data_IF_476711262510
#
_entry.id   IF_476711262510
#
_cell.length_a   1.000
_cell.length_b   1.000
_cell.length_c   1.000
_cell.angle_alpha   90.00
_cell.angle_beta   90.00
_cell.angle_gamma   90.00
#
_symmetry.space_group_name_H-M   'P 1'
#
loop_
_entity.id
_entity.type
_entity.pdbx_description
1 polymer ?
#
# COMPACT_ATOMS: atom_id res chain seq x y z
N UNK A 1 -27.09 -0.18 1.87
CA UNK A 1 -27.30 0.63 0.54
C UNK A 1 -25.41 1.64 0.62
N UNK A 2 -24.69 0.80 0.84
CA UNK A 2 -23.92 0.15 0.07
C UNK A 2 -24.00 0.82 -1.03
N UNK A 3 -22.81 1.84 -1.12
CA UNK A 3 -22.08 2.93 -2.31
C UNK A 3 -21.01 3.06 -2.15
N UNK A 4 -20.42 3.09 -0.95
CA UNK A 4 -18.99 3.64 -0.67
C UNK A 4 -17.80 2.26 -0.62
N UNK A 5 -18.13 1.46 0.02
CA UNK A 5 -17.20 0.29 0.07
C UNK A 5 -16.35 -0.67 -1.22
N UNK A 6 -16.93 0.11 -2.60
CA UNK A 6 -16.73 -0.71 -3.49
C UNK A 6 -15.78 0.29 -4.52
N UNK A 7 -15.66 1.67 -4.27
CA UNK A 7 -15.07 2.82 -4.78
C UNK A 7 -13.45 2.78 -4.48
N UNK A 8 -12.86 2.11 -3.31
CA UNK A 8 -11.61 2.20 -3.42
C UNK A 8 -10.66 0.91 -3.42
N UNK A 9 -11.86 -0.14 -4.10
CA UNK A 9 -10.90 -1.21 -4.80
C UNK A 9 -10.66 -0.93 -6.33
N UNK A 10 -10.98 0.35 -6.81
CA UNK A 10 -10.19 0.44 -8.02
C UNK A 10 -9.11 1.46 -8.29
N UNK A 11 -8.70 1.66 -6.77
CA UNK A 11 -7.62 2.63 -6.45
C UNK A 11 -7.02 4.33 -7.64
N UNK A 12 -8.77 5.08 -7.71
CA UNK A 12 -8.79 6.34 -8.54
C UNK A 12 -8.49 7.02 -7.17
N UNK A 13 -7.43 7.42 -6.31
CA UNK A 13 -6.95 8.82 -5.66
C UNK A 13 -6.52 9.47 -7.00
N UNK A 14 -7.54 10.92 -6.63
CA UNK A 14 -7.45 11.88 -8.03
C UNK A 14 -6.66 13.23 -7.46
N UNK A 15 -5.07 12.22 -7.11
CA UNK A 15 -3.61 12.84 -7.20
C UNK A 15 -2.92 11.89 -8.32
N UNK A 16 -1.67 12.54 -8.55
CA UNK A 16 -0.79 12.49 -9.34
C UNK A 16 -0.97 10.53 -9.54
N UNK A 17 -0.54 9.81 -10.57
CA UNK A 17 -0.77 8.58 -10.61
C UNK A 17 -0.03 7.75 -10.26
N UNK A 18 -0.60 6.91 -8.78
CA UNK A 18 0.38 6.08 -7.92
C UNK A 18 1.26 5.47 -8.63
N UNK A 19 2.95 5.48 -8.13
CA UNK A 19 3.72 4.96 -8.68
C UNK A 19 4.19 3.51 -8.33
N UNK A 20 2.90 3.37 -6.93
CA UNK A 20 2.78 2.01 -5.94
C UNK A 20 1.25 1.18 -6.68
N UNK A 21 2.10 0.33 -7.72
CA UNK A 21 0.86 -0.46 -8.26
C UNK A 21 0.40 -1.49 -6.71
N UNK A 22 -1.06 -1.78 -7.13
CA UNK A 22 -1.68 -2.80 -6.19
C UNK A 22 -0.56 -4.22 -6.42
N UNK A 23 0.05 -4.29 -6.61
CA UNK A 23 0.95 -5.50 -7.26
C UNK A 23 2.09 -5.68 -5.96
N UNK A 24 2.69 -3.58 -5.83
CA UNK A 24 3.97 -3.78 -5.01
C UNK A 24 3.17 -3.05 -3.93
N UNK A 25 2.00 -2.75 -3.66
CA UNK A 25 1.11 -2.68 -2.04
C UNK A 25 1.22 -4.30 -1.76
N UNK A 26 0.99 -5.26 -2.68
CA UNK A 26 0.46 -6.58 -1.83
C UNK A 26 1.88 -7.22 -1.48
N UNK A 27 2.92 -7.24 -2.64
CA UNK A 27 4.39 -7.86 -2.24
C UNK A 27 5.37 -6.70 -0.77
N UNK A 28 5.14 -5.49 -0.70
CA UNK A 28 4.96 -5.15 0.41
C UNK A 28 4.58 -5.39 1.99
N UNK A 29 3.63 -5.96 1.36
CA UNK A 29 2.55 -6.25 2.43
C UNK A 29 3.07 -7.97 2.79
N UNK A 30 3.11 -8.87 2.13
CA UNK A 30 3.62 -10.22 2.18
C UNK A 30 5.07 -10.35 2.86
N UNK A 31 6.04 -9.09 2.47
CA UNK A 31 7.36 -9.10 3.08
C UNK A 31 7.24 -8.53 4.88
N UNK A 32 6.12 -7.35 5.07
CA UNK A 32 6.08 -7.35 6.22
C UNK A 32 5.86 -8.41 7.35
N UNK A 33 4.23 -8.99 6.75
CA UNK A 33 4.07 -10.14 6.95
C UNK A 33 5.09 -11.37 7.45
N UNK A 34 6.01 -11.60 6.60
CA UNK A 34 7.09 -12.38 6.40
C UNK A 34 8.38 -11.33 7.84
N UNK A 35 8.14 -10.69 8.40
CA UNK A 35 8.67 -10.02 9.63
C UNK A 35 9.46 -9.02 9.21
N UNK A 36 9.96 -8.56 7.59
CA UNK A 36 10.96 -8.03 7.23
C UNK A 36 10.55 -6.40 7.89
N UNK A 37 12.20 -5.70 7.96
CA UNK A 37 12.39 -3.97 8.34
C UNK A 37 11.68 -3.90 7.05
N UNK A 38 11.38 -2.42 7.39
CA UNK A 38 10.78 -1.24 6.33
C UNK A 38 11.48 -1.06 5.70
N UNK A 39 12.93 -0.88 5.94
CA UNK A 39 14.02 -0.49 4.86
C UNK A 39 14.59 -1.65 4.01
N UNK A 40 14.38 -3.02 4.05
CA UNK A 40 14.63 -4.00 3.69
C UNK A 40 13.93 -4.15 2.85
N UNK A 41 12.56 -4.06 2.82
CA UNK A 41 11.25 -3.70 2.19
C UNK A 41 11.24 -2.72 0.91
N UNK A 42 11.75 -1.79 1.50
CA UNK A 42 11.97 -0.37 0.25
C UNK A 42 13.07 -0.94 -0.40
N UNK A 43 14.01 -1.22 -0.01
CA UNK A 43 15.17 -1.40 -0.83
C UNK A 43 14.87 -2.58 -2.04
N UNK A 44 13.76 -3.21 -1.65
CA UNK A 44 13.50 -5.02 -2.41
C UNK A 44 12.40 -4.17 -3.54
N UNK A 45 12.13 -3.44 -2.98
CA UNK A 45 10.42 -2.71 -3.82
C UNK A 45 11.49 -1.56 -4.71
N UNK A 46 11.98 -1.01 -4.32
CA UNK A 46 12.72 -0.21 -5.03
C UNK A 46 12.14 2.00 -4.56
N UNK A 47 10.95 1.75 -3.68
CA UNK A 47 10.57 2.74 -2.90
C UNK A 47 11.24 3.24 -1.86
N UNK A 48 10.83 4.51 -1.08
CA UNK A 48 11.36 4.69 -0.40
C UNK A 48 10.68 4.14 1.34
N UNK A 49 11.33 4.11 2.23
CA UNK A 49 10.65 3.70 3.74
C UNK A 49 9.17 4.49 3.50
N UNK A 50 9.23 6.27 3.48
CA UNK A 50 7.91 6.90 3.77
C UNK A 50 6.75 6.53 2.57
N UNK A 51 7.13 5.60 1.66
CA UNK A 51 6.22 4.88 0.65
C UNK A 51 5.71 3.33 1.25
N UNK A 52 7.05 2.70 1.93
CA UNK A 52 6.53 1.71 2.49
C UNK A 52 5.31 1.97 3.45
N UNK A 53 5.71 2.69 4.46
CA UNK A 53 4.96 3.01 5.77
C UNK A 53 3.61 3.66 5.41
N UNK A 54 3.54 4.43 4.28
CA UNK A 54 1.65 5.11 3.74
C UNK A 54 1.07 4.18 3.05
N UNK A 55 1.92 3.28 2.44
CA UNK A 55 1.20 2.20 1.83
C UNK A 55 0.55 1.12 3.45
N UNK A 56 1.00 0.50 3.97
CA UNK A 56 1.36 0.27 5.21
C UNK A 56 0.13 0.54 6.47
N UNK A 57 -0.30 2.34 6.39
CA UNK A 57 -0.39 2.93 6.89
C UNK A 57 -2.12 2.97 6.24
N UNK A 58 -2.15 3.24 5.05
CA UNK A 58 -3.46 3.31 4.11
C UNK A 58 -4.32 2.22 4.68
N UNK A 59 -3.60 0.75 4.07
CA UNK A 59 -4.23 -0.38 4.24
C UNK A 59 -4.94 -0.19 6.16
N UNK A 60 -4.38 -0.12 6.68
CA UNK A 60 -5.14 0.14 8.07
C UNK A 60 -6.40 0.71 8.34
N UNK A 61 -6.07 1.90 7.59
CA UNK A 61 -7.48 2.95 7.14
C UNK A 61 -8.60 2.45 6.63
N UNK A 62 -8.95 1.07 6.54
CA UNK A 62 -9.61 0.56 5.30
C UNK A 62 -10.36 -0.21 6.32
N UNK A 63 -9.40 -1.10 7.23
CA UNK A 63 -10.04 -2.25 8.15
C UNK A 63 -11.00 -1.62 9.11
N UNK A 64 -10.94 -0.24 9.45
CA UNK A 64 -11.54 0.55 11.04
C UNK A 64 -12.51 1.32 10.28
#
# INVERSE_FOLDING_TARGET
MEGMARAKAEGRTGGRPKSVTPEIASDIWARRAAGQSFRSIAKSVGFSVATVQNVLASAAAEVA
#
